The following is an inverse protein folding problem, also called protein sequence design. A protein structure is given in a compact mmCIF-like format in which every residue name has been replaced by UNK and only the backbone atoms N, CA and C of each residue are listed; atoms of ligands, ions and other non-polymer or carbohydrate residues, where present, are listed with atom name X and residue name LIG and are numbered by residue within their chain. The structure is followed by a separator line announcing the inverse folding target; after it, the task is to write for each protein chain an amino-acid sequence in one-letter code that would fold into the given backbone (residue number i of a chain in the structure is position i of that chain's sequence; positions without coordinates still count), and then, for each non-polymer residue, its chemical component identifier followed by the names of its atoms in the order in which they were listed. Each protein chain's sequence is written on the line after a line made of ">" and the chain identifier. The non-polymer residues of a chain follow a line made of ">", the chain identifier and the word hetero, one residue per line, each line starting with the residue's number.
data_IF_436560330122
#
_entry.id   IF_436560330122
#
_cell.length_a   1.000
_cell.length_b   1.000
_cell.length_c   1.000
_cell.angle_alpha   90.00
_cell.angle_beta   90.00
_cell.angle_gamma   90.00
#
_symmetry.space_group_name_H-M   'P 1'
#
loop_
_entity.id
_entity.type
_entity.pdbx_description
1 polymer ?
#
# COMPACT_ATOMS: atom_id res chain seq x y z
N UNK A 1 -13.30 51.09 -89.47
CA UNK A 1 -12.73 52.15 -88.87
C UNK A 1 -11.37 52.35 -87.22
N UNK A 2 -10.06 52.23 -88.02
CA UNK A 2 -9.17 51.68 -86.76
C UNK A 2 -9.49 50.77 -86.34
N UNK A 3 -8.33 49.41 -86.66
CA UNK A 3 -8.14 48.34 -85.89
C UNK A 3 -6.73 48.84 -84.57
N UNK A 4 -7.13 48.33 -83.28
CA UNK A 4 -6.25 48.42 -82.51
C UNK A 4 -5.75 46.67 -82.10
N UNK A 5 -4.68 46.04 -82.53
CA UNK A 5 -4.09 44.91 -82.29
C UNK A 5 -3.55 44.78 -80.76
N UNK A 6 -3.74 44.24 -80.15
CA UNK A 6 -3.53 44.12 -78.71
C UNK A 6 -2.83 42.76 -78.77
N UNK A 7 -1.43 43.27 -78.35
CA UNK A 7 -0.09 41.77 -78.71
C UNK A 7 -0.20 41.48 -76.77
N UNK A 8 -0.74 39.71 -77.30
CA UNK A 8 -0.33 39.36 -76.13
C UNK A 8 1.14 38.58 -75.43
N UNK A 9 1.55 39.08 -75.05
CA UNK A 9 2.80 38.77 -74.56
C UNK A 9 2.57 37.19 -73.28
N UNK A 10 3.04 36.47 -73.75
CA UNK A 10 3.52 35.09 -72.86
C UNK A 10 4.48 35.11 -72.26
N UNK A 11 4.70 35.47 -71.20
CA UNK A 11 5.35 35.22 -70.07
C UNK A 11 5.58 33.83 -69.59
N UNK A 12 6.44 32.61 -70.20
CA UNK A 12 6.67 31.58 -69.52
C UNK A 12 7.50 31.60 -68.09
N UNK A 13 6.64 31.51 -67.29
CA UNK A 13 7.27 31.26 -66.17
C UNK A 13 7.83 29.73 -65.58
N UNK A 14 9.06 29.67 -65.71
CA UNK A 14 9.78 28.56 -65.54
C UNK A 14 9.87 28.02 -63.70
N UNK A 15 9.12 27.24 -62.89
CA UNK A 15 8.80 27.31 -61.62
C UNK A 15 9.87 26.49 -61.43
N UNK A 16 11.10 26.80 -60.58
CA UNK A 16 11.50 25.71 -60.48
C UNK A 16 11.45 25.04 -59.23
N UNK A 17 11.23 23.66 -58.60
CA UNK A 17 10.31 23.30 -57.98
C UNK A 17 11.54 22.96 -56.94
N UNK A 18 11.96 23.34 -55.21
CA UNK A 18 12.87 22.96 -54.69
C UNK A 18 11.82 21.94 -53.80
N UNK A 19 12.64 20.66 -53.95
CA UNK A 19 12.40 20.00 -53.19
C UNK A 19 12.82 19.77 -51.85
N UNK A 20 11.61 20.02 -50.66
CA UNK A 20 12.18 20.63 -49.55
C UNK A 20 12.42 18.42 -49.12
N UNK A 21 13.70 17.97 -48.74
CA UNK A 21 13.87 16.35 -47.91
C UNK A 21 13.10 16.87 -46.53
N UNK A 22 12.58 17.19 -45.79
CA UNK A 22 12.29 16.95 -44.30
C UNK A 22 12.73 15.96 -44.16
N UNK A 23 13.97 15.91 -42.98
CA UNK A 23 14.32 15.22 -42.67
C UNK A 23 13.40 14.63 -41.29
N UNK A 24 12.69 13.31 -41.83
CA UNK A 24 11.64 12.90 -40.35
C UNK A 24 12.81 12.35 -39.42
N UNK A 25 13.17 13.38 -38.67
CA UNK A 25 13.86 13.00 -36.94
C UNK A 25 12.87 12.11 -36.40
N UNK A 26 12.73 11.18 -36.62
CA UNK A 26 12.05 9.91 -35.64
C UNK A 26 12.21 10.03 -34.30
N UNK A 27 11.83 10.79 -33.32
CA UNK A 27 11.91 10.99 -31.64
C UNK A 27 12.17 9.49 -31.23
N UNK A 28 14.17 9.11 -31.14
CA UNK A 28 14.10 8.40 -30.20
C UNK A 28 13.45 7.62 -29.25
N UNK A 29 13.24 6.45 -28.74
CA UNK A 29 13.00 5.89 -27.38
C UNK A 29 13.63 6.72 -25.89
N UNK A 30 12.45 7.72 -25.70
CA UNK A 30 12.54 8.36 -24.58
C UNK A 30 12.48 7.42 -23.95
N UNK A 31 14.01 6.95 -22.99
CA UNK A 31 14.12 6.49 -21.59
C UNK A 31 13.09 7.50 -20.85
N UNK A 32 11.86 6.92 -21.16
CA UNK A 32 11.29 7.12 -19.22
C UNK A 32 11.67 6.64 -18.47
N UNK A 33 12.68 7.53 -17.27
CA UNK A 33 12.99 8.01 -16.50
C UNK A 33 12.27 6.86 -15.33
N UNK A 34 12.26 5.55 -15.46
CA UNK A 34 11.84 4.75 -14.23
C UNK A 34 11.11 6.26 -12.78
N UNK A 35 10.69 6.02 -12.78
CA UNK A 35 10.39 6.80 -10.91
C UNK A 35 10.77 5.58 -10.30
N UNK A 36 12.18 5.66 -9.25
CA UNK A 36 12.07 5.15 -8.73
C UNK A 36 11.75 5.31 -7.45
N UNK A 37 10.80 4.33 -7.39
CA UNK A 37 9.52 4.31 -6.18
C UNK A 37 10.08 5.05 -4.79
N UNK A 38 10.23 6.43 -4.42
CA UNK A 38 11.46 6.74 -3.03
C UNK A 38 10.75 5.28 -1.94
N UNK A 39 11.85 5.48 -1.49
CA UNK A 39 11.69 4.66 -0.14
C UNK A 39 11.10 5.21 0.65
N UNK A 40 9.79 5.04 1.33
CA UNK A 40 8.95 5.64 2.25
C UNK A 40 9.54 4.97 3.67
N UNK A 41 9.82 5.74 5.02
CA UNK A 41 10.31 4.66 6.25
C UNK A 41 8.97 4.47 7.29
N UNK A 42 8.90 3.63 6.90
CA UNK A 42 7.62 2.79 8.28
C UNK A 42 8.23 2.37 9.18
N UNK A 43 7.20 2.06 10.46
CA UNK A 43 7.41 1.71 11.93
C UNK A 43 6.64 0.34 11.31
N UNK A 44 7.06 -0.58 12.37
CA UNK A 44 6.93 -2.11 12.22
C UNK A 44 6.18 -2.04 13.81
N UNK A 45 4.62 -2.78 13.75
CA UNK A 45 4.32 -3.07 14.94
C UNK A 45 3.59 -4.58 14.82
N UNK A 46 3.44 -5.44 15.82
CA UNK A 46 3.28 -6.56 15.87
C UNK A 46 2.26 -6.67 16.99
N UNK A 47 1.07 -7.02 16.48
CA UNK A 47 0.13 -7.56 17.68
C UNK A 47 -0.22 -9.21 17.59
N UNK A 48 -0.09 -9.99 19.05
CA UNK A 48 -0.47 -11.21 19.10
C UNK A 48 -1.94 -11.61 19.65
N UNK A 49 -2.53 -11.96 19.15
CA UNK A 49 -3.95 -11.94 19.78
C UNK A 49 -4.23 -13.65 20.09
N UNK A 50 -4.18 -13.77 21.51
CA UNK A 50 -4.82 -15.04 21.99
C UNK A 50 -6.38 -15.69 21.37
N UNK A 51 -6.48 -16.74 21.30
CA UNK A 51 -7.89 -17.26 20.63
C UNK A 51 -8.84 -17.70 21.71
N UNK A 52 -8.01 -18.49 22.90
CA UNK A 52 -8.56 -18.92 24.30
C UNK A 52 -9.62 -17.96 24.67
N UNK A 53 -11.00 -18.38 25.26
CA UNK A 53 -11.55 -17.22 25.70
C UNK A 53 -11.45 -18.12 27.47
N UNK A 54 -11.99 -17.46 28.07
CA UNK A 54 -12.03 -17.57 29.47
C UNK A 54 -13.08 -19.07 29.99
N UNK A 55 -14.22 -19.07 29.09
CA UNK A 55 -15.14 -19.97 28.92
C UNK A 55 -14.48 -21.73 28.18
N UNK A 56 -13.40 -21.18 27.76
CA UNK A 56 -12.72 -22.45 27.24
C UNK A 56 -13.08 -22.68 25.85
N UNK A 57 -14.15 -22.04 25.25
CA UNK A 57 -13.97 -21.59 24.12
C UNK A 57 -12.81 -21.02 22.76
N UNK A 58 -13.21 -21.33 21.44
CA UNK A 58 -11.85 -20.47 21.02
C UNK A 58 -12.67 -19.30 19.94
N UNK A 59 -12.00 -18.22 19.77
CA UNK A 59 -12.60 -16.98 19.16
C UNK A 59 -12.74 -17.87 17.64
N UNK A 60 -13.70 -17.74 17.30
CA UNK A 60 -13.98 -18.33 15.80
C UNK A 60 -13.45 -17.35 14.53
N UNK A 61 -13.22 -18.24 13.29
CA UNK A 61 -13.01 -17.23 12.56
C UNK A 61 -14.15 -16.16 11.86
N UNK A 62 -14.73 -16.40 12.06
CA UNK A 62 -16.51 -15.74 11.92
C UNK A 62 -15.81 -14.72 12.62
N UNK A 63 -15.76 -14.94 13.90
CA UNK A 63 -16.14 -13.84 14.84
C UNK A 63 -14.51 -12.94 14.84
N UNK A 64 -13.13 -13.43 14.33
CA UNK A 64 -12.53 -12.48 14.15
C UNK A 64 -12.29 -11.90 12.56
N UNK A 65 -12.92 -12.93 11.60
CA UNK A 65 -12.95 -11.55 10.38
C UNK A 65 -14.20 -10.68 10.76
N UNK A 66 -15.26 -10.96 11.54
CA UNK A 66 -16.04 -9.78 12.07
C UNK A 66 -15.26 -8.90 12.82
N UNK A 67 -14.49 -9.20 13.93
CA UNK A 67 -13.35 -8.17 14.51
C UNK A 67 -12.55 -7.45 13.72
N UNK A 68 -11.96 -7.81 12.26
CA UNK A 68 -10.99 -7.00 11.86
C UNK A 68 -11.85 -6.51 10.41
N UNK A 69 -13.58 -6.60 10.30
CA UNK A 69 -14.26 -5.50 9.28
C UNK A 69 -14.67 -4.41 10.48
N UNK A 70 -15.17 -4.79 11.90
CA UNK A 70 -15.73 -3.81 12.74
C UNK A 70 -14.64 -2.82 13.48
N UNK A 71 -13.33 -3.36 13.31
CA UNK A 71 -12.13 -2.44 14.01
C UNK A 71 -10.68 -2.43 13.26
N UNK A 72 -10.03 -3.29 12.83
CA UNK A 72 -9.20 -3.00 12.31
C UNK A 72 -8.56 -2.93 10.97
N UNK A 73 -9.72 -3.25 10.21
CA UNK A 73 -10.01 -2.05 8.85
C UNK A 73 -10.19 -0.92 8.16
N UNK A 74 -10.97 -0.20 9.24
CA UNK A 74 -11.26 1.24 9.49
C UNK A 74 -10.02 1.89 10.29
N UNK A 75 -9.24 1.17 11.35
CA UNK A 75 -7.76 2.20 11.47
C UNK A 75 -7.14 2.20 10.62
N UNK A 76 -7.10 0.61 9.55
CA UNK A 76 -5.52 0.46 9.07
C UNK A 76 -5.98 0.15 7.57
N UNK A 77 -6.56 0.86 6.98
CA UNK A 77 -7.34 1.02 5.76
C UNK A 77 -6.32 0.62 4.31
N UNK A 78 -5.10 1.01 4.24
CA UNK A 78 -3.97 0.73 3.58
C UNK A 78 -3.41 -0.65 3.83
N UNK A 79 -4.09 -1.51 5.08
CA UNK A 79 -3.70 -2.87 4.84
C UNK A 79 -3.02 -3.15 6.15
N UNK A 80 -3.12 -4.15 6.16
CA UNK A 80 -2.09 -4.96 7.34
C UNK A 80 -1.92 -6.86 7.00
N UNK A 81 -0.74 -7.37 7.50
CA UNK A 81 -0.51 -8.61 7.09
C UNK A 81 -1.32 -9.82 8.76
N UNK A 82 -2.20 -10.54 8.59
CA UNK A 82 -2.13 -11.66 9.33
C UNK A 82 -1.49 -13.58 9.37
N UNK A 83 -0.96 -13.69 10.03
CA UNK A 83 -0.16 -14.23 10.66
C UNK A 83 -0.84 -15.54 11.11
N UNK A 84 -1.02 -16.99 10.91
CA UNK A 84 -1.13 -18.08 12.02
C UNK A 84 -0.31 -18.32 12.97
N UNK A 85 -0.22 -18.49 13.96
CA UNK A 85 0.42 -18.67 15.16
C UNK A 85 0.16 -19.80 16.12
N UNK A 86 1.03 -20.41 16.75
CA UNK A 86 1.07 -21.18 18.19
C UNK A 86 1.66 -20.64 19.20
N UNK A 87 1.04 -20.23 20.19
CA UNK A 87 2.08 -20.22 21.39
C UNK A 87 2.27 -21.21 22.41
N UNK A 88 3.52 -21.24 22.50
CA UNK A 88 3.28 -22.23 24.16
C UNK A 88 4.18 -21.67 25.31
N UNK A 89 3.28 -21.94 26.20
CA UNK A 89 3.62 -21.22 28.11
C UNK A 89 3.88 -21.98 29.03
N UNK A 90 4.61 -21.97 30.05
CA UNK A 90 4.20 -22.85 31.23
C UNK A 90 3.09 -21.72 31.94
N UNK A 91 2.23 -22.32 32.89
CA UNK A 91 1.49 -21.97 33.46
C UNK A 91 1.40 -21.98 34.80
N UNK A 92 1.47 -20.87 36.26
CA UNK A 92 1.44 -21.23 37.39
C UNK A 92 1.43 -22.35 37.85
N UNK A 93 1.39 -23.63 37.41
CA UNK A 93 1.23 -24.86 37.71
C UNK A 93 2.49 -25.67 37.39
N UNK A 94 2.71 -25.00 36.24
CA UNK A 94 4.27 -25.71 35.90
C UNK A 94 3.88 -26.46 34.82
N UNK A 95 2.69 -26.16 34.12
CA UNK A 95 2.03 -27.28 32.72
C UNK A 95 2.10 -26.38 31.82
N UNK A 96 2.36 -26.99 30.33
CA UNK A 96 2.54 -26.45 29.24
C UNK A 96 1.32 -26.43 28.87
N UNK A 97 0.94 -25.09 28.41
CA UNK A 97 -0.30 -24.40 28.07
C UNK A 97 0.22 -24.70 26.23
N UNK A 98 -0.47 -25.21 25.21
CA UNK A 98 -0.42 -24.49 23.45
C UNK A 98 -1.76 -23.79 23.81
N UNK A 99 -1.30 -22.65 23.13
CA UNK A 99 -2.49 -21.67 22.84
C UNK A 99 -2.70 -21.17 21.37
N UNK A 100 -3.66 -21.77 20.28
CA UNK A 100 -3.27 -20.47 18.96
C UNK A 100 -3.35 -19.11 19.31
N UNK A 101 -2.94 -18.87 18.42
CA UNK A 101 -2.80 -17.49 18.09
C UNK A 101 -2.92 -16.85 16.79
N UNK A 102 -3.45 -15.15 16.27
CA UNK A 102 -3.55 -14.22 15.29
C UNK A 102 -2.24 -13.78 15.16
N UNK A 103 -1.56 -13.19 15.03
CA UNK A 103 -0.44 -12.08 14.52
C UNK A 103 -0.68 -11.12 13.74
N UNK A 104 -1.25 -10.01 13.97
CA UNK A 104 -1.33 -8.70 13.13
C UNK A 104 -0.21 -7.85 13.01
N UNK A 105 -0.04 -8.17 11.78
CA UNK A 105 1.36 -7.32 11.22
C UNK A 105 1.36 -6.09 10.98
N UNK A 106 1.36 -4.63 11.59
CA UNK A 106 0.74 -3.66 11.32
C UNK A 106 2.40 -2.75 10.31
N UNK A 107 2.34 -1.89 9.45
CA UNK A 107 3.95 -1.09 8.78
C UNK A 107 1.74 0.14 8.58
N UNK A 108 3.06 1.27 9.24
CA UNK A 108 2.85 2.52 8.95
C UNK A 108 3.65 3.34 8.92
N UNK A 109 3.59 4.93 8.22
CA UNK A 109 4.36 6.05 8.28
C UNK A 109 5.11 6.68 9.41
N UNK A 110 6.05 6.60 10.04
CA UNK A 110 7.10 7.35 10.61
C UNK A 110 6.58 8.79 10.75
N UNK A 111 6.11 8.98 10.03
CA UNK A 111 5.21 10.45 10.39
C UNK A 111 3.85 10.60 11.19
N UNK A 112 3.84 9.21 11.03
CA UNK A 112 1.85 8.84 11.69
C UNK A 112 2.39 8.40 12.93
N UNK A 113 3.25 8.24 13.28
CA UNK A 113 3.32 7.52 14.87
C UNK A 113 2.78 7.52 15.95
N UNK A 114 2.12 8.70 15.79
CA UNK A 114 1.14 9.17 17.27
C UNK A 114 -0.14 8.52 17.52
N UNK A 115 -0.44 8.70 15.89
CA UNK A 115 -1.72 8.11 15.15
C UNK A 115 -2.35 6.94 15.43
N UNK A 116 -1.10 6.28 14.55
CA UNK A 116 -1.69 4.97 14.56
C UNK A 116 -0.93 4.14 16.32
N UNK A 117 -0.17 4.46 16.87
CA UNK A 117 -0.16 4.35 18.17
C UNK A 117 -1.73 4.22 19.25
N UNK A 118 -2.52 4.80 19.05
CA UNK A 118 -3.58 5.37 19.30
C UNK A 118 -4.93 4.33 18.51
N UNK A 119 -4.28 4.28 17.61
CA UNK A 119 -5.26 3.40 17.00
C UNK A 119 -4.78 1.65 17.03
N UNK A 120 -3.41 1.29 17.37
CA UNK A 120 -3.64 0.07 17.51
C UNK A 120 -3.82 -0.32 19.17
N UNK A 121 -3.43 1.34 19.94
CA UNK A 121 -3.75 0.65 21.38
C UNK A 121 -5.74 0.36 21.87
N UNK A 122 -6.58 1.47 21.07
CA UNK A 122 -7.68 1.10 20.53
C UNK A 122 -8.07 -0.35 19.96
N UNK A 123 -7.65 -1.01 18.67
CA UNK A 123 -7.56 -2.04 18.85
C UNK A 123 -7.41 -3.34 19.60
N UNK A 124 -6.43 -3.13 20.71
CA UNK A 124 -6.41 -3.78 22.05
C UNK A 124 -7.23 -3.80 22.88
N UNK A 125 -7.46 -2.81 23.04
CA UNK A 125 -8.90 -2.58 24.48
C UNK A 125 -9.85 -3.21 23.59
N UNK A 126 -10.47 -2.77 22.16
CA UNK A 126 -11.67 -3.65 21.89
C UNK A 126 -11.71 -4.87 21.58
N UNK A 127 -10.54 -5.55 21.41
CA UNK A 127 -10.21 -7.50 21.58
C UNK A 127 -10.50 -7.86 22.76
N UNK A 128 -9.62 -7.43 23.91
CA UNK A 128 -10.00 -7.92 25.03
C UNK A 128 -11.54 -7.44 25.58
N UNK A 129 -11.41 -6.38 25.46
CA UNK A 129 -13.20 -6.05 26.06
C UNK A 129 -14.25 -7.01 25.42
N UNK A 130 -14.05 -7.36 23.67
CA UNK A 130 -15.10 -8.50 23.10
C UNK A 130 -15.05 -9.81 23.25
N UNK A 131 -13.79 -10.14 23.65
CA UNK A 131 -13.65 -11.51 24.08
C UNK A 131 -12.88 -12.08 25.31
N UNK A 132 -13.61 -11.45 26.09
CA UNK A 132 -12.94 -11.56 27.63
C UNK A 132 -11.34 -11.92 27.61
N UNK A 133 -10.45 -11.43 26.98
CA UNK A 133 -8.86 -11.79 27.28
C UNK A 133 -8.43 -11.25 28.07
N UNK A 134 -7.43 -11.31 28.91
CA UNK A 134 -6.45 -10.71 29.91
C UNK A 134 -5.78 -9.78 29.22
N UNK A 135 -4.84 -9.95 27.80
CA UNK A 135 -4.12 -9.13 27.43
C UNK A 135 -3.78 -9.13 25.32
N UNK A 136 -3.59 -8.61 24.69
CA UNK A 136 -3.07 -8.96 23.42
C UNK A 136 -1.31 -8.18 23.86
N UNK A 137 -0.70 -8.95 23.38
CA UNK A 137 0.91 -8.43 23.23
C UNK A 137 1.03 -7.97 22.41
N UNK A 138 1.99 -6.76 22.66
CA UNK A 138 2.19 -6.03 21.29
C UNK A 138 3.57 -6.05 21.57
N UNK A 139 4.27 -5.36 20.27
CA UNK A 139 5.84 -5.58 20.07
C UNK A 139 5.98 -4.66 19.21
N UNK A 140 6.61 -3.40 19.29
CA UNK A 140 6.98 -2.52 18.45
C UNK A 140 8.47 -2.59 18.08
N UNK A 141 8.82 -3.02 16.37
CA UNK A 141 10.19 -3.16 16.39
C UNK A 141 11.08 -1.84 16.60
N UNK A 142 12.61 -2.00 16.76
CA UNK A 142 13.38 -0.63 17.01
C UNK A 142 13.59 0.26 15.36
N UNK A 143 13.79 0.72 15.56
CA UNK A 143 13.90 1.50 14.08
C UNK A 143 12.41 2.03 13.35
N UNK A 144 13.70 1.83 12.11
CA UNK A 144 11.96 2.32 10.76
C UNK A 144 12.57 0.91 9.46
N UNK A 145 12.10 0.86 9.14
CA UNK A 145 11.86 -0.08 7.98
C UNK A 145 11.84 0.86 6.47
N UNK A 146 12.44 0.39 5.34
CA UNK A 146 12.33 1.28 4.43
C UNK A 146 11.29 0.34 3.13
N UNK A 147 10.23 1.05 2.90
CA UNK A 147 9.08 0.21 2.49
C UNK A 147 9.31 0.51 0.80
N UNK A 148 9.03 -0.13 -0.47
CA UNK A 148 8.68 -0.14 -1.58
C UNK A 148 7.53 -0.43 -2.17
N UNK A 149 6.65 0.52 -2.23
CA UNK A 149 5.35 0.10 -3.29
C UNK A 149 4.89 0.12 -4.76
N UNK A 150 6.03 -0.90 -5.44
CA UNK A 150 6.17 -0.69 -6.84
C UNK A 150 5.18 -2.15 -7.26
#
# INVERSE_FOLDING_TARGET
>A
MRNNLLRTTILIATAVSILSIEAFASPGPTLQARSTSALERFLRTELFFGLSKPDGSEVTDEEWIQFLDDVVSPAFPKGYTILLAEGRYQDSTGRTIAEKSRVLVILYPKNKKLDSRRKIDMIRAAYIKRFDQEAVIRMDLPGSVDVSFN
#
